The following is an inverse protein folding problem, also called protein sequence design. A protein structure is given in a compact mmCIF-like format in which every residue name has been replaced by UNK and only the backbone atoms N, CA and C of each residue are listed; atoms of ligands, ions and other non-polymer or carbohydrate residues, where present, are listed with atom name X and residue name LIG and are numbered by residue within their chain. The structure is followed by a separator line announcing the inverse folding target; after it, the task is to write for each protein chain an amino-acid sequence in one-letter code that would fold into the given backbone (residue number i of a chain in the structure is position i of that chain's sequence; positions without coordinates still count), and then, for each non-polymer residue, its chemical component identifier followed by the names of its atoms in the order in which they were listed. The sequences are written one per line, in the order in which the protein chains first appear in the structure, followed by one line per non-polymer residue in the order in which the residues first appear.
data_IF_625827288456
#
_entry.id   IF_625827288456
#
_cell.length_a   1.000
_cell.length_b   1.000
_cell.length_c   1.000
_cell.angle_alpha   90.00
_cell.angle_beta   90.00
_cell.angle_gamma   90.00
#
_symmetry.space_group_name_H-M   'P 1'
#
loop_
_entity.id
_entity.type
_entity.pdbx_description
1 polymer ?
#
# COMPACT_ATOMS: atom_id res chain seq x y z
N UNK A 1 20.41 -23.68 -34.75
CA UNK A 1 18.63 -23.02 -35.04
C UNK A 1 18.51 -22.34 -34.21
N UNK A 2 18.71 -21.18 -34.53
CA UNK A 2 18.21 -19.83 -32.81
C UNK A 2 17.20 -19.27 -33.83
N UNK A 3 16.32 -19.63 -32.61
CA UNK A 3 14.94 -18.86 -32.71
C UNK A 3 14.62 -17.39 -31.52
N UNK A 4 15.01 -16.76 -32.39
CA UNK A 4 15.05 -14.97 -32.34
C UNK A 4 13.77 -15.13 -32.17
N UNK A 5 12.81 -14.76 -30.89
CA UNK A 5 11.55 -13.99 -31.42
C UNK A 5 11.56 -12.62 -30.33
N UNK A 6 11.85 -11.20 -30.99
CA UNK A 6 12.32 -9.84 -30.58
C UNK A 6 10.68 -9.46 -30.82
N UNK A 7 10.12 -9.82 -29.97
CA UNK A 7 8.69 -9.12 -29.75
C UNK A 7 9.27 -7.54 -29.45
N UNK A 8 8.88 -6.67 -30.54
CA UNK A 8 9.30 -4.99 -29.96
C UNK A 8 7.55 -4.85 -29.00
N UNK A 9 8.39 -4.45 -28.01
CA UNK A 9 7.53 -3.43 -26.82
C UNK A 9 7.39 -2.38 -26.80
N UNK A 10 6.14 -1.98 -27.37
CA UNK A 10 5.84 -0.41 -27.76
C UNK A 10 5.39 0.74 -26.41
N UNK A 11 5.95 1.31 -26.12
CA UNK A 11 5.66 2.08 -24.80
C UNK A 11 5.32 3.39 -25.62
N UNK A 12 4.49 3.65 -24.94
CA UNK A 12 3.87 5.11 -25.20
C UNK A 12 2.73 5.80 -23.35
N UNK A 13 3.92 6.63 -23.36
CA UNK A 13 3.78 8.23 -22.25
C UNK A 13 1.90 8.24 -22.47
N UNK A 14 1.31 8.22 -21.27
CA UNK A 14 -0.15 8.43 -21.73
C UNK A 14 -0.32 9.37 -20.20
N UNK A 15 -0.55 10.43 -19.90
CA UNK A 15 -0.59 11.12 -18.57
C UNK A 15 0.64 10.87 -17.59
N UNK A 16 0.53 11.89 -16.13
CA UNK A 16 1.52 12.13 -15.38
C UNK A 16 2.05 10.51 -15.16
N UNK A 17 3.33 10.42 -15.61
CA UNK A 17 4.62 9.35 -14.93
C UNK A 17 3.82 7.56 -15.86
N UNK A 18 2.66 7.94 -16.57
CA UNK A 18 1.97 6.29 -16.60
C UNK A 18 2.54 6.08 -18.18
N UNK A 19 2.08 4.81 -18.24
CA UNK A 19 3.31 4.01 -19.40
C UNK A 19 2.22 2.91 -20.16
N UNK A 20 1.41 3.18 -21.51
CA UNK A 20 1.33 2.03 -22.07
C UNK A 20 2.44 0.99 -22.41
N UNK A 21 1.76 -0.11 -22.30
CA UNK A 21 2.72 -1.42 -22.92
C UNK A 21 1.99 -2.05 -24.07
N UNK A 22 2.11 -1.92 -25.15
CA UNK A 22 1.31 -2.57 -26.24
C UNK A 22 2.46 -4.01 -26.61
N UNK A 23 1.26 -5.24 -26.39
CA UNK A 23 1.94 -6.46 -27.24
C UNK A 23 0.77 -7.09 -28.11
N UNK A 24 0.98 -7.37 -29.31
CA UNK A 24 0.53 -7.91 -30.62
C UNK A 24 -1.07 -7.13 -30.57
N UNK A 25 -1.08 -5.37 -30.94
CA UNK A 25 -2.35 -4.98 -31.16
C UNK A 25 -3.49 -5.05 -30.24
N UNK A 26 -3.66 -6.02 -29.16
CA UNK A 26 -4.52 -6.06 -28.30
C UNK A 26 -4.15 -5.15 -27.13
N UNK A 27 -5.02 -3.87 -26.70
CA UNK A 27 -4.39 -3.40 -25.44
C UNK A 27 -4.44 -3.82 -24.10
N UNK A 28 -3.67 -4.84 -23.75
CA UNK A 28 -3.81 -5.34 -22.37
C UNK A 28 -3.94 -3.82 -21.23
N UNK A 29 -3.79 -4.21 -20.87
CA UNK A 29 -4.25 -2.38 -19.38
C UNK A 29 -3.12 -2.53 -18.94
N UNK A 30 -2.40 -1.72 -18.95
CA UNK A 30 -1.42 -1.31 -18.24
C UNK A 30 -1.44 -2.09 -16.79
N UNK A 31 -2.26 -2.41 -16.28
CA UNK A 31 -2.61 -2.82 -14.81
C UNK A 31 -1.67 -4.43 -14.71
N UNK A 32 -1.34 -4.95 -15.63
CA UNK A 32 -0.28 -6.40 -15.37
C UNK A 32 0.99 -6.26 -15.62
N UNK A 33 1.58 -4.49 -16.38
CA UNK A 33 2.38 -4.66 -16.06
C UNK A 33 3.21 -4.03 -14.77
N UNK A 34 2.90 -4.18 -13.44
CA UNK A 34 3.19 -4.20 -12.53
C UNK A 34 2.37 -4.01 -11.29
N UNK A 35 2.06 -5.34 -10.79
CA UNK A 35 0.80 -5.56 -9.06
C UNK A 35 1.60 -4.56 -8.40
N UNK A 36 1.28 -3.80 -7.84
CA UNK A 36 1.65 -3.06 -6.32
C UNK A 36 2.27 -4.13 -5.73
N UNK A 37 3.19 -3.83 -4.89
CA UNK A 37 3.62 -5.01 -4.15
C UNK A 37 3.97 -3.92 -2.18
N UNK A 38 3.54 -2.40 -2.29
CA UNK A 38 3.51 -1.91 -1.02
C UNK A 38 2.50 -1.97 -0.53
N UNK A 39 2.88 -2.09 0.68
CA UNK A 39 1.82 -2.03 1.84
C UNK A 39 2.38 -1.20 3.19
N UNK A 40 0.76 -0.37 3.46
CA UNK A 40 1.06 1.29 3.43
C UNK A 40 0.47 0.81 5.61
N UNK A 41 1.26 1.48 6.44
CA UNK A 41 0.73 1.05 8.00
C UNK A 41 0.57 2.84 8.44
N UNK A 42 -0.83 3.07 9.11
CA UNK A 42 -1.11 4.26 9.98
C UNK A 42 -2.04 3.55 11.34
N UNK A 43 -1.90 4.28 12.02
CA UNK A 43 -2.42 4.20 13.11
C UNK A 43 -2.24 5.13 14.01
N UNK A 44 -3.23 5.45 14.80
CA UNK A 44 -3.86 6.29 15.85
C UNK A 44 -2.74 6.32 17.22
N UNK A 45 -2.62 7.10 17.51
CA UNK A 45 -1.81 7.08 19.18
C UNK A 45 -2.29 5.66 19.87
N UNK A 46 -3.16 5.37 19.84
CA UNK A 46 -4.24 4.79 21.31
C UNK A 46 -4.52 3.41 20.46
N UNK A 47 -4.25 2.99 18.98
CA UNK A 47 -3.99 1.45 18.61
C UNK A 47 -3.02 1.17 17.98
N UNK A 48 -2.00 1.93 18.12
CA UNK A 48 0.04 1.82 18.03
C UNK A 48 0.66 0.69 18.43
N UNK A 49 0.36 -0.04 19.37
CA UNK A 49 0.61 -1.59 20.41
C UNK A 49 0.13 -2.83 19.76
N UNK A 50 -1.77 -2.11 19.36
CA UNK A 50 -2.22 -3.21 18.53
C UNK A 50 -1.73 -3.33 17.03
N UNK A 51 -1.11 -2.37 16.37
CA UNK A 51 -1.28 -2.53 15.26
C UNK A 51 1.19 -2.95 15.16
N UNK A 52 2.01 -3.25 15.96
CA UNK A 52 3.29 -3.32 16.78
C UNK A 52 2.62 -5.31 16.59
N UNK A 53 1.96 -5.33 17.62
CA UNK A 53 1.42 -6.76 17.68
C UNK A 53 0.83 -7.56 16.59
N UNK A 54 0.39 -6.81 15.61
CA UNK A 54 -0.16 -7.63 14.61
C UNK A 54 0.67 -7.94 13.41
N UNK A 55 1.28 -6.54 13.29
CA UNK A 55 2.65 -6.62 12.45
C UNK A 55 3.76 -7.95 13.11
N UNK A 56 3.85 -7.78 14.08
CA UNK A 56 4.94 -8.94 14.66
C UNK A 56 4.29 -9.55 14.44
N UNK A 57 2.92 -10.49 14.34
CA UNK A 57 2.85 -11.96 14.96
C UNK A 57 2.40 -12.58 13.07
N UNK A 58 2.77 -11.42 12.01
CA UNK A 58 2.56 -11.49 10.45
C UNK A 58 3.81 -11.32 10.12
N UNK A 59 5.35 -10.87 10.50
CA UNK A 59 6.60 -10.70 10.36
C UNK A 59 7.16 -11.21 9.12
N UNK A 60 6.70 -12.92 8.77
CA UNK A 60 7.05 -13.47 7.90
C UNK A 60 6.41 -12.77 6.30
N UNK A 61 5.05 -12.73 6.25
CA UNK A 61 4.26 -12.28 5.48
C UNK A 61 4.58 -10.92 4.89
N UNK A 62 4.82 -10.06 6.33
CA UNK A 62 5.08 -8.33 5.80
C UNK A 62 6.62 -8.06 5.05
N UNK A 63 7.42 -9.15 5.53
CA UNK A 63 8.74 -9.10 5.19
C UNK A 63 8.29 -9.57 3.12
N UNK A 64 7.74 -9.68 3.03
CA UNK A 64 7.82 -9.94 1.17
C UNK A 64 7.89 -8.67 0.47
N UNK A 65 6.99 -7.49 0.82
CA UNK A 65 6.51 -6.18 0.28
C UNK A 65 7.31 -4.98 0.70
N UNK A 66 7.29 -4.46 0.06
CA UNK A 66 7.67 -3.07 0.45
C UNK A 66 6.84 -2.13 1.66
N UNK A 67 7.16 -2.19 2.34
CA UNK A 67 6.71 -1.56 4.06
C UNK A 67 6.64 0.13 3.59
N UNK A 68 5.80 1.01 3.76
CA UNK A 68 5.39 2.04 3.87
C UNK A 68 4.73 2.88 5.15
N UNK A 69 4.89 3.62 6.31
CA UNK A 69 4.16 4.50 7.31
C UNK A 69 4.71 5.63 7.78
N UNK A 70 3.65 6.21 8.55
CA UNK A 70 3.64 7.58 8.72
C UNK A 70 4.23 7.41 9.82
N UNK A 71 5.55 8.70 10.11
CA UNK A 71 6.65 8.28 11.00
C UNK A 71 6.88 7.78 12.44
N UNK A 72 5.59 7.81 13.07
CA UNK A 72 5.91 7.52 14.72
C UNK A 72 5.54 5.66 14.14
N UNK A 73 4.24 5.34 13.46
CA UNK A 73 3.98 4.25 13.65
C UNK A 73 5.44 3.05 12.50
N UNK A 74 5.80 3.62 11.94
CA UNK A 74 7.12 3.24 10.88
C UNK A 74 7.76 3.11 12.40
N UNK A 75 8.22 3.97 12.98
CA UNK A 75 9.47 4.21 13.84
C UNK A 75 9.31 2.47 14.87
N UNK A 76 7.83 2.80 15.47
CA UNK A 76 7.85 1.62 16.64
C UNK A 76 7.86 0.38 15.19
N UNK A 77 6.91 0.06 14.53
CA UNK A 77 7.33 -1.29 14.02
C UNK A 77 8.78 -1.74 13.27
N UNK A 78 9.41 -0.47 13.00
CA UNK A 78 10.83 -1.13 13.18
C UNK A 78 11.38 -1.46 13.90
N UNK A 79 11.50 -0.61 14.91
CA UNK A 79 12.16 -1.16 16.46
C UNK A 79 11.25 -2.35 16.75
N UNK A 80 10.72 -2.57 16.75
CA UNK A 80 9.80 -3.83 17.07
C UNK A 80 10.25 -4.98 16.30
N UNK A 81 10.06 -5.31 15.15
CA UNK A 81 10.08 -5.83 13.95
C UNK A 81 11.24 -6.37 13.33
N UNK A 82 12.05 -5.22 13.50
CA UNK A 82 13.41 -5.04 12.37
C UNK A 82 13.59 -5.07 11.17
N UNK A 83 11.84 -5.19 10.65
CA UNK A 83 11.25 -4.93 9.51
C UNK A 83 11.85 -3.13 8.64
N UNK A 84 12.01 -3.28 7.35
CA UNK A 84 12.57 -2.11 7.05
C UNK A 84 11.37 -1.47 6.29
N UNK A 85 10.58 -0.06 6.90
CA UNK A 85 9.65 0.40 6.71
C UNK A 85 10.06 1.97 6.35
N UNK A 86 9.59 2.48 5.06
CA UNK A 86 9.91 3.59 5.02
C UNK A 86 9.08 4.70 5.05
N UNK A 87 9.43 5.71 5.93
CA UNK A 87 8.86 6.58 6.84
C UNK A 87 7.98 7.81 5.71
N UNK A 88 6.98 7.91 5.57
CA UNK A 88 6.14 9.13 5.23
C UNK A 88 5.89 10.10 6.31
N UNK A 89 5.81 11.22 6.35
CA UNK A 89 5.79 12.59 7.45
C UNK A 89 5.00 11.68 8.09
N UNK A 90 4.42 12.61 9.71
CA UNK A 90 3.40 12.50 10.50
C UNK A 90 2.17 12.38 9.90
N UNK A 91 1.24 11.64 10.78
CA UNK A 91 -0.18 11.94 10.44
C UNK A 91 -0.71 13.59 10.37
N UNK A 92 -0.34 14.46 11.77
CA UNK A 92 -0.15 15.91 11.38
C UNK A 92 0.28 16.81 11.10
N UNK A 93 1.36 16.29 9.96
CA UNK A 93 2.04 17.09 9.10
C UNK A 93 1.76 16.35 7.53
N UNK A 94 0.70 15.47 7.28
CA UNK A 94 0.41 15.62 6.10
C UNK A 94 0.75 14.05 5.39
N UNK A 95 1.16 13.35 5.90
CA UNK A 95 1.69 11.98 6.04
C UNK A 95 0.56 10.68 5.41
N UNK A 96 -0.62 10.95 6.21
CA UNK A 96 -1.72 10.55 5.40
C UNK A 96 -2.33 10.68 4.25
N UNK A 97 -2.32 12.02 4.19
CA UNK A 97 -2.37 12.56 2.39
C UNK A 97 -1.23 12.19 1.44
N UNK A 98 -0.01 12.03 1.66
CA UNK A 98 1.24 11.26 1.05
C UNK A 98 0.71 9.79 0.70
N UNK A 99 0.44 8.98 1.77
CA UNK A 99 -0.26 7.67 1.78
C UNK A 99 -1.33 8.01 0.78
N UNK A 100 -1.86 8.56 0.65
CA UNK A 100 -3.51 8.94 -0.21
C UNK A 100 -2.99 9.08 -1.74
N UNK A 101 -1.89 9.92 -1.68
CA UNK A 101 -1.21 10.46 -3.56
C UNK A 101 -1.36 8.85 -3.93
N UNK A 102 -0.11 8.32 -3.00
CA UNK A 102 0.46 6.81 -3.45
C UNK A 102 -0.79 5.83 -4.11
N UNK A 103 -1.68 5.95 -3.27
CA UNK A 103 -2.89 4.95 -3.63
C UNK A 103 -3.24 5.50 -4.78
N UNK A 104 -3.61 6.72 -5.13
CA UNK A 104 -4.01 7.58 -6.72
C UNK A 104 -2.93 7.17 -7.93
N UNK A 105 -1.62 7.19 -7.64
CA UNK A 105 -0.56 6.93 -7.92
C UNK A 105 -0.75 5.05 -8.74
N UNK A 106 -1.42 4.49 -8.02
CA UNK A 106 -1.65 2.87 -8.54
C UNK A 106 -0.19 2.77 -7.39
N UNK A 107 0.46 2.97 -6.30
CA UNK A 107 1.66 2.00 -5.68
C UNK A 107 1.30 1.44 -4.68
N UNK A 108 -0.01 1.32 -4.13
CA UNK A 108 -0.28 0.51 -2.96
C UNK A 108 -1.07 -0.47 -3.34
N UNK A 109 -1.02 -1.37 -2.52
CA UNK A 109 -1.24 -2.75 -2.22
C UNK A 109 -2.72 -2.79 -1.53
N UNK A 110 -2.33 -2.39 -0.42
CA UNK A 110 -2.85 -2.40 0.95
C UNK A 110 -2.47 -1.71 1.95
N UNK A 111 -3.57 -0.53 2.35
CA UNK A 111 -3.66 0.11 3.28
C UNK A 111 -4.04 -0.22 5.20
N UNK A 112 -3.05 -0.90 5.79
CA UNK A 112 -3.97 -1.53 6.99
C UNK A 112 -3.71 0.13 7.80
N UNK A 113 -4.48 1.04 8.42
CA UNK A 113 -4.99 2.21 8.88
C UNK A 113 -6.03 2.01 9.82
N UNK A 114 -5.28 1.61 11.17
CA UNK A 114 -5.61 1.04 12.83
C UNK A 114 -6.41 3.04 13.34
N UNK A 115 -7.54 3.24 12.64
CA UNK A 115 -8.30 4.38 13.51
C UNK A 115 -8.62 4.06 15.33
N UNK A 116 -8.89 4.77 15.54
CA UNK A 116 -10.03 5.03 17.28
C UNK A 116 -10.81 5.19 16.60
N UNK A 117 -11.95 5.01 17.26
CA UNK A 117 -13.54 4.99 17.10
C UNK A 117 -13.72 6.54 17.78
N UNK A 118 -13.18 6.35 19.15
CA UNK A 118 -13.87 7.59 19.66
C UNK A 118 -13.35 8.64 19.33
N UNK A 119 -12.08 8.86 18.21
CA UNK A 119 -11.36 9.81 17.56
C UNK A 119 -12.44 11.08 16.66
N UNK A 120 -12.46 12.07 16.67
CA UNK A 120 -13.00 12.44 15.51
C UNK A 120 -12.01 12.43 14.18
N UNK A 121 -12.95 11.94 13.06
CA UNK A 121 -12.31 11.35 11.77
C UNK A 121 -12.24 12.32 10.97
N UNK A 122 -10.60 12.72 10.88
CA UNK A 122 -9.76 13.70 10.25
C UNK A 122 -10.18 13.72 8.99
N UNK A 123 -10.11 14.80 8.04
CA UNK A 123 -11.07 15.07 6.89
C UNK A 123 -9.71 14.22 5.81
N UNK A 124 -8.18 13.83 6.22
CA UNK A 124 -7.55 13.13 5.57
C UNK A 124 -7.25 11.78 5.84
N UNK A 125 -8.41 11.42 6.49
CA UNK A 125 -8.80 10.03 6.20
C UNK A 125 -9.98 9.58 5.54
N UNK A 126 -11.00 10.37 5.33
CA UNK A 126 -11.76 10.60 4.70
C UNK A 126 -11.24 10.80 3.04
N UNK A 127 -10.19 11.19 2.95
CA UNK A 127 -9.74 11.40 1.54
C UNK A 127 -9.21 10.21 0.70
N UNK A 128 -8.26 9.64 1.93
CA UNK A 128 -8.05 8.06 2.38
C UNK A 128 -8.83 7.00 1.68
N UNK A 129 -10.21 7.19 2.45
CA UNK A 129 -11.00 6.10 2.34
C UNK A 129 -11.44 6.47 1.07
N UNK A 130 -12.23 7.17 0.46
CA UNK A 130 -12.15 7.71 -0.95
C UNK A 130 -11.54 7.20 -2.23
N UNK A 131 -10.09 7.60 -1.81
CA UNK A 131 -9.34 6.75 -2.84
C UNK A 131 -8.89 5.80 -2.67
N UNK A 132 -8.62 4.98 -2.04
CA UNK A 132 -8.75 3.31 -1.51
C UNK A 132 -9.81 2.63 -2.66
N UNK A 133 -11.46 3.03 -2.25
CA UNK A 133 -12.37 2.74 -3.08
C UNK A 133 -12.68 3.05 -4.31
N UNK A 134 -12.20 4.40 -4.43
CA UNK A 134 -12.01 4.27 -6.26
C UNK A 134 -10.78 3.52 -6.85
N UNK A 135 -10.10 3.32 -6.20
CA UNK A 135 -8.79 2.71 -6.74
C UNK A 135 -8.44 1.16 -6.72
N UNK A 136 -9.86 1.03 -6.23
CA UNK A 136 -10.09 -0.65 -5.75
C UNK A 136 -8.59 -1.30 -4.82
N UNK A 137 -8.24 -0.27 -3.86
CA UNK A 137 -7.53 -0.74 -3.03
C UNK A 137 -7.66 -1.16 -1.54
N UNK A 138 -7.49 -2.83 -1.20
CA UNK A 138 -7.71 -3.09 -0.15
C UNK A 138 -7.22 -1.58 1.61
N UNK A 139 -7.90 -1.83 2.35
CA UNK A 139 -8.15 -1.04 3.25
C UNK A 139 -8.88 -1.87 4.43
N UNK A 140 -8.01 -1.80 6.00
CA UNK A 140 -8.28 -2.21 6.93
C UNK A 140 -8.28 -0.93 7.76
N UNK A 141 -9.42 -0.85 8.32
CA UNK A 141 -10.16 0.22 9.66
C UNK A 141 -10.13 -0.09 10.74
N UNK A 142 -9.97 -1.49 11.02
CA UNK A 142 -9.81 -2.27 12.24
C UNK A 142 -8.91 -3.49 12.05
N UNK A 143 -8.82 -4.16 13.42
CA UNK A 143 -7.92 -5.52 13.32
C UNK A 143 -8.26 -6.45 12.56
N UNK A 144 -9.95 -6.79 12.65
CA UNK A 144 -10.48 -8.04 12.19
C UNK A 144 -10.01 -7.69 10.51
N UNK A 145 -10.61 -6.81 9.98
CA UNK A 145 -10.17 -6.64 8.36
C UNK A 145 -8.63 -6.70 8.26
N UNK A 146 -7.76 -6.04 8.81
CA UNK A 146 -6.69 -6.08 8.94
C UNK A 146 -6.14 -7.74 8.69
N UNK A 147 -6.59 -8.92 9.83
CA UNK A 147 -6.46 -10.04 9.72
C UNK A 147 -6.96 -11.06 8.44
N UNK A 148 -8.00 -10.07 8.11
CA UNK A 148 -8.54 -10.54 7.19
C UNK A 148 -7.53 -10.66 5.93
N UNK A 149 -7.19 -9.20 5.57
CA UNK A 149 -6.18 -8.57 4.51
C UNK A 149 -4.95 -9.57 4.33
N UNK A 150 -4.43 -9.88 5.56
CA UNK A 150 -3.18 -10.77 5.67
C UNK A 150 -3.35 -11.97 5.40
N UNK A 151 -4.36 -12.54 6.01
CA UNK A 151 -4.39 -14.02 5.70
C UNK A 151 -4.68 -14.18 4.23
N UNK A 152 -4.81 -13.49 3.53
CA UNK A 152 -4.91 -13.35 1.91
C UNK A 152 -3.98 -12.94 1.03
N UNK A 153 -3.00 -12.08 1.80
CA UNK A 153 -1.85 -11.68 1.51
C UNK A 153 -0.65 -12.90 1.49
N UNK A 154 -1.11 -14.03 2.65
CA UNK A 154 -0.04 -14.58 3.31
C UNK A 154 0.04 -16.05 2.10
N UNK A 155 -1.18 -15.99 1.48
CA UNK A 155 -1.29 -16.88 0.00
C UNK A 155 -0.82 -17.00 -1.47
N UNK A 156 -0.24 -15.83 -1.47
CA UNK A 156 0.41 -14.86 -2.56
C UNK A 156 2.01 -14.95 -2.89
#
# INVERSE_FOLDING_TARGET
MAIGLSAAVKIKPFGFGKTKVFCNSECVDSRIALMPNTIAFIAHNTRKDEMVRFVTAHQPTFGRYHLIGTARTAEQLQAATGLEIEQRLAHSLGGTVQIAGEVASGNILAVIALVDPDAETEPNFIALFRLCNLYNVAIATNLATAEAIVTRLAKT
#
